data_IF_411040544974
#
_entry.id   IF_411040544974
#
_cell.length_a   1.000
_cell.length_b   1.000
_cell.length_c   1.000
_cell.angle_alpha   90.00
_cell.angle_beta   90.00
_cell.angle_gamma   90.00
#
_symmetry.space_group_name_H-M   'P 1'
#
loop_
_entity.id
_entity.type
_entity.pdbx_description
1 polymer ?
#
# COMPACT_ATOMS: atom_id res chain seq x y z
N UNK A 1 -12.78 19.26 -2.34
CA UNK A 1 -11.20 19.48 -3.06
C UNK A 1 -10.68 17.84 -3.52
N UNK A 2 -10.47 16.83 -2.93
CA UNK A 2 -9.96 15.51 -2.88
C UNK A 2 -11.14 14.97 -4.29
N UNK A 3 -12.30 14.99 -3.94
CA UNK A 3 -13.20 14.68 -4.86
C UNK A 3 -13.04 15.11 -6.58
N UNK A 4 -12.97 16.28 -6.34
CA UNK A 4 -12.85 17.12 -8.01
C UNK A 4 -11.27 16.32 -8.27
N UNK A 5 -10.29 16.55 -7.36
CA UNK A 5 -8.67 15.98 -7.76
C UNK A 5 -9.03 14.17 -7.83
N UNK A 6 -9.98 13.53 -7.56
CA UNK A 6 -9.74 12.47 -8.20
C UNK A 6 -10.47 12.23 -9.67
N UNK A 7 -11.63 13.16 -9.61
CA UNK A 7 -12.19 12.59 -10.72
C UNK A 7 -11.60 13.24 -12.07
N UNK A 8 -10.84 14.33 -11.67
CA UNK A 8 -9.76 15.17 -12.87
C UNK A 8 -9.18 13.91 -13.40
N UNK A 9 -8.57 13.16 -12.26
CA UNK A 9 -7.49 11.90 -12.21
C UNK A 9 -7.81 11.02 -13.36
N UNK A 10 -9.29 10.65 -13.10
CA UNK A 10 -10.08 9.36 -13.57
C UNK A 10 -10.60 9.90 -14.77
N UNK A 11 -10.64 11.34 -15.05
CA UNK A 11 -10.97 11.62 -16.24
C UNK A 11 -9.99 11.52 -17.86
N UNK A 12 -8.77 12.12 -16.89
CA UNK A 12 -7.34 11.49 -18.17
C UNK A 12 -7.19 10.26 -18.46
N UNK A 13 -7.16 9.63 -17.57
CA UNK A 13 -7.17 7.98 -17.53
C UNK A 13 -7.73 7.43 -18.64
N UNK A 14 -9.55 7.86 -18.31
CA UNK A 14 -10.39 7.79 -19.53
C UNK A 14 -10.32 8.06 -20.77
N UNK A 15 -9.62 9.48 -21.03
CA UNK A 15 -9.13 10.01 -22.07
C UNK A 15 -8.28 8.71 -22.89
N UNK A 16 -7.41 8.25 -22.08
CA UNK A 16 -5.65 7.57 -22.66
C UNK A 16 -6.39 5.72 -22.79
N UNK A 17 -8.09 5.35 -22.39
CA UNK A 17 -8.72 4.43 -22.63
C UNK A 17 -7.71 3.41 -21.48
N UNK A 18 -7.09 3.89 -20.29
CA UNK A 18 -6.70 2.97 -18.81
C UNK A 18 -7.77 2.88 -17.91
N UNK A 19 -8.44 1.60 -17.82
CA UNK A 19 -9.05 1.29 -16.57
C UNK A 19 -8.52 1.23 -15.38
N UNK A 20 -8.80 2.16 -14.72
CA UNK A 20 -8.13 2.02 -13.46
C UNK A 20 -8.83 1.42 -12.33
N UNK A 21 -7.94 0.34 -11.33
CA UNK A 21 -8.84 -0.41 -10.51
C UNK A 21 -8.74 -0.34 -9.29
N UNK A 22 -7.38 0.11 -9.03
CA UNK A 22 -6.73 0.32 -7.51
C UNK A 22 -6.48 2.26 -7.47
N UNK A 23 -6.72 2.55 -6.09
CA UNK A 23 -6.05 3.80 -5.42
C UNK A 23 -4.80 3.65 -4.60
N UNK A 24 -3.61 4.37 -5.08
CA UNK A 24 -2.64 4.38 -4.38
C UNK A 24 -2.64 5.74 -3.56
N UNK A 25 -2.40 6.29 -2.38
CA UNK A 25 -2.33 7.36 -1.72
C UNK A 25 -0.57 7.75 -1.82
N UNK A 26 -0.41 9.13 -2.50
CA UNK A 26 0.52 9.56 -2.35
C UNK A 26 1.11 10.21 -0.77
N UNK A 27 2.24 9.42 -0.80
CA UNK A 27 3.14 9.52 0.97
C UNK A 27 2.12 8.01 1.48
N UNK A 28 1.31 7.50 1.28
CA UNK A 28 0.25 6.78 2.36
C UNK A 28 -0.38 7.71 2.83
N UNK A 29 -1.11 8.90 2.69
CA UNK A 29 -1.94 9.48 3.49
C UNK A 29 -3.18 9.76 2.61
N UNK A 30 -4.30 9.36 3.57
CA UNK A 30 -5.37 9.43 3.11
C UNK A 30 -6.35 9.31 4.25
N UNK A 31 -7.31 9.86 4.53
CA UNK A 31 -8.62 10.30 5.81
C UNK A 31 -10.56 9.55 5.05
N UNK A 32 -10.88 10.14 5.82
CA UNK A 32 -12.71 9.63 5.56
C UNK A 32 -12.99 10.18 4.35
N UNK A 33 -12.60 11.51 3.81
CA UNK A 33 -13.00 12.28 3.27
C UNK A 33 -12.25 11.41 1.71
N UNK A 34 -11.37 11.31 1.61
CA UNK A 34 -10.15 10.25 0.29
C UNK A 34 -11.13 8.79 0.06
N UNK A 35 -11.47 8.05 1.23
CA UNK A 35 -12.82 6.96 1.09
C UNK A 35 -14.26 7.75 0.50
N UNK A 36 -14.42 8.34 0.92
CA UNK A 36 -15.75 8.68 0.54
C UNK A 36 -15.74 9.41 -1.39
N UNK A 37 -14.48 10.32 -1.46
CA UNK A 37 -14.35 10.27 -2.89
C UNK A 37 -14.63 9.43 -3.57
N UNK A 38 -13.03 8.25 -3.34
CA UNK A 38 -13.17 7.12 -4.06
C UNK A 38 -14.35 6.45 -3.98
N UNK A 39 -15.28 6.14 -3.13
CA UNK A 39 -16.20 5.45 -3.81
C UNK A 39 -17.10 6.19 -4.37
N UNK A 40 -17.36 7.45 -4.17
CA UNK A 40 -18.19 8.43 -5.36
C UNK A 40 -18.36 8.35 -6.74
N UNK A 41 -16.67 8.19 -7.06
CA UNK A 41 -16.12 7.51 -8.19
C UNK A 41 -16.14 6.10 -8.60
N UNK A 42 -16.44 5.34 -7.68
CA UNK A 42 -16.55 4.26 -8.15
C UNK A 42 -15.23 3.25 -7.80
N UNK A 43 -14.03 3.83 -6.76
CA UNK A 43 -12.96 2.96 -6.80
C UNK A 43 -12.98 2.50 -5.44
N UNK A 44 -12.92 1.13 -5.01
CA UNK A 44 -13.39 0.55 -3.87
C UNK A 44 -12.16 -0.49 -3.23
N UNK A 45 -10.84 -0.15 -3.99
CA UNK A 45 -10.18 -1.20 -3.72
C UNK A 45 -8.68 -0.05 -3.91
N UNK A 46 -7.80 -0.39 -3.03
CA UNK A 46 -6.85 0.67 -2.32
C UNK A 46 -5.40 -0.27 -2.28
N UNK A 47 -4.45 -0.06 -2.68
CA UNK A 47 -3.12 -0.69 -2.47
C UNK A 47 -2.02 0.13 -1.69
N UNK A 48 -2.51 0.16 -0.14
CA UNK A 48 -2.10 0.51 1.02
C UNK A 48 -2.30 -0.20 2.22
N UNK A 49 -1.70 0.49 3.56
CA UNK A 49 -2.45 0.13 4.94
C UNK A 49 -1.69 -0.72 5.46
N UNK A 50 -1.94 -1.08 6.58
CA UNK A 50 -0.78 -1.80 7.89
C UNK A 50 -1.65 -3.21 8.07
N UNK A 51 -0.97 -4.27 7.54
CA UNK A 51 -2.07 -5.86 8.01
C UNK A 51 -1.11 -6.48 7.02
N UNK A 52 -1.23 -7.43 7.71
CA UNK A 52 -0.44 -8.60 7.01
C UNK A 52 -1.11 -9.60 5.77
N UNK A 53 -2.75 -9.29 5.60
CA UNK A 53 -2.80 -9.80 4.75
C UNK A 53 -4.21 -8.64 4.38
N UNK A 54 -4.55 -9.27 3.10
CA UNK A 54 -5.37 -8.49 2.55
C UNK A 54 -6.98 -7.85 3.22
N UNK A 55 -7.23 -7.05 3.43
CA UNK A 55 -8.81 -7.24 4.46
C UNK A 55 -10.02 -5.84 3.33
N UNK A 56 -10.91 -5.79 4.15
CA UNK A 56 -11.83 -4.98 4.23
C UNK A 56 -12.46 -3.93 5.27
N UNK A 57 -11.72 -2.42 4.85
CA UNK A 57 -12.44 -1.54 6.15
C UNK A 57 -13.17 -0.68 5.59
N UNK A 58 -14.39 -0.06 6.23
CA UNK A 58 -15.17 0.53 5.18
C UNK A 58 -15.97 0.31 3.70
N UNK A 59 -16.14 -0.74 3.64
CA UNK A 59 -16.28 -1.25 2.02
C UNK A 59 -15.37 -0.69 1.37
N UNK A 60 -14.02 -0.91 1.41
CA UNK A 60 -12.97 -0.25 0.57
C UNK A 60 -12.07 -1.71 0.80
N UNK A 61 -11.64 -2.59 0.05
CA UNK A 61 -10.73 -3.54 -0.06
C UNK A 61 -9.41 -2.62 0.05
N UNK A 62 -8.50 -3.46 0.84
CA UNK A 62 -7.19 -3.30 0.85
C UNK A 62 -6.15 -4.52 0.68
N UNK A 63 -5.02 -4.01 0.03
CA UNK A 63 -3.77 -4.80 -0.21
C UNK A 63 -2.90 -4.04 0.92
N UNK A 64 -2.11 -4.95 1.42
CA UNK A 64 -1.76 -3.76 2.44
C UNK A 64 -0.18 -3.48 1.76
N UNK A 65 0.72 -2.87 2.49
CA UNK A 65 2.05 -2.43 1.87
C UNK A 65 2.88 -1.57 2.73
N UNK A 66 3.70 -2.48 3.22
CA UNK A 66 4.71 -2.14 4.67
C UNK A 66 5.79 -2.19 4.56
N UNK A 67 6.27 -2.27 3.19
CA UNK A 67 7.73 -2.31 2.58
C UNK A 67 7.84 -1.92 1.66
N UNK A 68 8.96 -1.11 1.24
CA UNK A 68 9.61 0.04 0.23
C UNK A 68 10.80 -1.00 -0.90
N UNK A 69 10.65 -2.62 -0.44
CA UNK A 69 11.66 -3.16 -1.04
C UNK A 69 11.02 -4.65 -1.06
N UNK A 70 11.33 -5.32 -1.44
CA UNK A 70 11.08 -6.78 -2.11
C UNK A 70 11.60 -7.79 -0.82
N UNK A 71 10.38 -8.25 -0.06
CA UNK A 71 10.63 -8.73 1.27
C UNK A 71 9.60 -10.10 1.41
N UNK A 72 10.64 -11.31 1.83
CA UNK A 72 9.54 -12.41 1.71
C UNK A 72 9.05 -12.57 2.97
N UNK A 73 7.93 -12.54 3.50
CA UNK A 73 7.02 -12.97 4.64
C UNK A 73 7.21 -14.54 4.94
N UNK A 74 7.42 -14.91 6.07
CA UNK A 74 6.78 -16.33 6.40
C UNK A 74 5.56 -16.62 6.66
N UNK A 75 4.64 -15.61 6.32
CA UNK A 75 2.41 -15.71 5.76
C UNK A 75 2.86 -14.10 5.77
N UNK A 76 1.22 -14.11 4.87
CA UNK A 76 0.62 -12.88 5.01
C UNK A 76 0.81 -13.00 3.01
N UNK A 77 0.11 -11.64 2.79
CA UNK A 77 0.05 -10.91 1.39
C UNK A 77 0.28 -9.67 1.30
N UNK A 78 1.43 -9.43 0.76
CA UNK A 78 2.05 -7.31 0.59
C UNK A 78 2.13 -7.11 -0.39
N UNK A 79 1.33 -6.03 -0.75
CA UNK A 79 2.35 -5.44 -2.26
C UNK A 79 3.30 -4.59 -1.96
N UNK A 80 4.27 -4.24 -2.74
CA UNK A 80 5.92 -3.45 -2.53
C UNK A 80 6.07 -2.45 -4.01
N UNK A 81 6.37 -1.72 -3.27
CA UNK A 81 6.56 -0.29 -3.75
C UNK A 81 7.71 -0.31 -4.40
N UNK A 82 8.08 -0.46 -5.75
CA UNK A 82 9.40 -0.38 -6.10
C UNK A 82 9.80 0.92 -6.53
N UNK A 83 10.90 1.78 -6.34
CA UNK A 83 11.54 2.68 -6.90
C UNK A 83 12.41 2.53 -7.65
N UNK A 84 12.27 1.78 -9.17
CA UNK A 84 12.96 1.63 -9.80
C UNK A 84 14.20 2.85 -10.66
N UNK A 85 14.09 4.08 -11.01
CA UNK A 85 13.95 5.40 -10.96
C UNK A 85 15.52 5.55 -10.62
N UNK A 86 15.87 4.81 -9.13
CA UNK A 86 17.17 4.92 -8.43
C UNK A 86 18.21 3.74 -8.74
N UNK A 87 17.39 2.76 -9.61
CA UNK A 87 18.31 1.34 -9.35
C UNK A 87 19.49 1.85 -10.19
N UNK A 88 20.13 0.99 -9.59
CA UNK A 88 21.34 0.28 -10.55
C UNK A 88 21.43 -0.68 -11.12
N UNK A 89 22.30 -1.48 -12.41
CA UNK A 89 21.97 -2.50 -12.81
C UNK A 89 22.02 -4.15 -11.73
N UNK A 90 22.97 -3.83 -10.42
CA UNK A 90 23.14 -4.54 -9.59
C UNK A 90 21.59 -5.14 -8.95
N UNK A 91 20.67 -3.68 -9.12
CA UNK A 91 19.68 -3.78 -8.19
C UNK A 91 18.56 -4.85 -8.97
N UNK A 92 18.55 -4.51 -10.28
CA UNK A 92 17.84 -5.26 -11.16
C UNK A 92 17.96 -6.54 -11.20
N UNK A 93 19.04 -6.98 -11.46
CA UNK A 93 19.44 -8.31 -11.31
C UNK A 93 19.05 -8.94 -10.34
N UNK A 94 19.75 -8.12 -9.02
CA UNK A 94 18.79 -9.01 -7.88
C UNK A 94 17.62 -9.25 -7.89
N UNK A 95 16.67 -8.33 -8.07
CA UNK A 95 15.43 -7.99 -8.71
C UNK A 95 14.95 -9.50 -9.11
N UNK A 96 15.45 -9.52 -10.60
CA UNK A 96 15.12 -10.80 -11.25
C UNK A 96 15.14 -11.69 -10.46
N UNK A 97 16.85 -12.14 -9.99
CA UNK A 97 16.84 -13.10 -8.91
C UNK A 97 15.90 -13.63 -8.65
N UNK A 98 15.36 -13.13 -7.31
CA UNK A 98 14.35 -13.02 -6.29
C UNK A 98 13.33 -13.23 -7.00
N UNK A 99 12.51 -12.45 -8.07
CA UNK A 99 11.59 -13.06 -8.83
C UNK A 99 11.73 -15.01 -9.58
N UNK A 100 12.80 -15.06 -10.00
CA UNK A 100 12.90 -16.24 -10.48
C UNK A 100 12.94 -17.37 -9.15
N UNK A 101 13.58 -17.21 -8.06
CA UNK A 101 14.06 -17.93 -6.85
C UNK A 101 12.32 -17.75 -6.39
N UNK A 102 11.12 -16.99 -6.30
CA UNK A 102 10.12 -16.79 -5.48
C UNK A 102 8.86 -16.95 -6.22
N UNK A 103 9.16 -17.49 -7.46
CA UNK A 103 7.95 -17.54 -8.74
C UNK A 103 6.27 -18.11 -7.96
N UNK A 104 6.78 -18.94 -7.18
CA UNK A 104 5.99 -20.08 -6.91
C UNK A 104 5.07 -19.30 -5.70
N UNK A 105 5.46 -18.28 -4.90
CA UNK A 105 4.88 -17.53 -3.85
C UNK A 105 4.55 -16.01 -4.48
N UNK A 106 4.80 -15.62 -5.58
CA UNK A 106 4.16 -14.66 -6.51
C UNK A 106 2.71 -14.79 -6.55
N UNK A 107 1.70 -14.03 -6.32
CA UNK A 107 0.55 -14.06 -6.68
C UNK A 107 0.01 -12.74 -7.63
N UNK A 108 -1.19 -12.90 -8.02
CA UNK A 108 -1.49 -11.85 -8.99
C UNK A 108 -2.72 -11.20 -8.42
N UNK A 109 -3.35 -9.35 -8.51
CA UNK A 109 -3.89 -8.54 -7.96
C UNK A 109 -4.82 -9.19 -7.24
N UNK A 110 -5.68 -10.01 -8.49
CA UNK A 110 -6.88 -10.72 -8.27
C UNK A 110 -6.61 -11.83 -7.29
N UNK A 111 -5.42 -12.38 -7.50
CA UNK A 111 -5.17 -13.81 -5.97
C UNK A 111 -5.06 -13.29 -4.80
N UNK A 112 -4.94 -11.91 -4.79
CA UNK A 112 -4.31 -11.31 -3.44
C UNK A 112 -5.87 -10.96 -3.31
N UNK A 113 -6.78 -10.15 -4.31
CA UNK A 113 -8.43 -9.59 -3.75
C UNK A 113 -9.18 -10.72 -3.03
N UNK A 114 -9.04 -12.17 -3.84
CA UNK A 114 -9.58 -13.56 -3.15
C UNK A 114 -8.95 -13.81 -1.71
N UNK A 115 -7.93 -13.43 -1.36
CA UNK A 115 -7.33 -13.99 0.24
C UNK A 115 -8.08 -13.07 0.93
N UNK A 116 -8.73 -11.98 0.50
CA UNK A 116 -8.84 -10.88 1.52
C UNK A 116 -9.69 -11.63 2.77
N UNK A 117 -9.42 -11.22 4.01
CA UNK A 117 -9.64 -12.17 5.48
C UNK A 117 -9.98 -10.78 6.67
N UNK A 118 -11.16 -11.24 6.90
CA UNK A 118 -11.85 -9.81 8.18
C UNK A 118 -11.86 -10.78 9.68
N UNK A 119 -11.45 -11.88 9.81
CA UNK A 119 -11.32 -12.76 10.94
C UNK A 119 -10.80 -11.95 12.01
N UNK A 120 -11.61 -11.91 12.90
CA UNK A 120 -11.33 -11.75 14.36
C UNK A 120 -9.26 -11.76 14.66
N UNK A 121 -8.63 -12.49 14.19
CA UNK A 121 -7.20 -12.85 14.46
C UNK A 121 -6.60 -11.71 13.17
N UNK A 122 -7.21 -11.99 12.02
CA UNK A 122 -6.22 -10.67 11.54
C UNK A 122 -6.62 -9.39 11.41
N UNK A 123 -7.99 -8.78 12.10
CA UNK A 123 -8.38 -7.68 12.67
C UNK A 123 -7.17 -7.32 13.43
N UNK A 124 -6.45 -7.99 14.83
CA UNK A 124 -6.40 -8.10 16.08
C UNK A 124 -4.80 -7.88 15.73
N UNK A 125 -4.16 -8.63 14.65
CA UNK A 125 -2.57 -8.46 14.05
C UNK A 125 -2.61 -7.35 13.16
N UNK A 126 -3.58 -6.99 12.26
CA UNK A 126 -3.58 -5.53 11.94
C UNK A 126 -3.45 -4.49 12.98
N UNK A 127 -4.51 -4.51 13.96
CA UNK A 127 -4.16 -3.56 15.11
C UNK A 127 -3.02 -3.20 15.88
N UNK A 128 -2.14 -4.42 16.28
CA UNK A 128 -0.67 -4.78 16.69
C UNK A 128 -0.20 -4.33 15.38
N UNK A 129 0.09 -4.13 14.56
CA UNK A 129 1.19 -4.09 13.37
C UNK A 129 0.99 -2.49 13.27
N UNK A 130 -0.37 -1.49 13.27
CA UNK A 130 -1.04 -0.50 12.82
C UNK A 130 -0.17 0.60 14.12
N UNK A 131 -0.56 -0.29 15.60
CA UNK A 131 -0.23 1.10 16.77
C UNK A 131 1.95 0.48 16.80
N UNK A 132 2.22 -0.63 16.80
CA UNK A 132 3.89 -0.56 16.31
C UNK A 132 4.31 0.47 15.67
N UNK A 133 3.63 0.32 14.07
CA UNK A 133 4.08 1.63 13.18
C UNK A 133 4.22 2.80 13.21
N UNK A 134 2.90 3.47 13.69
CA UNK A 134 2.24 4.30 14.99
C UNK A 134 3.69 4.86 15.61
N UNK A 135 3.81 3.77 16.90
CA UNK A 135 4.73 4.46 17.58
C UNK A 135 5.97 4.41 17.09
N UNK A 136 6.46 3.56 16.46
CA UNK A 136 7.92 4.01 15.41
C UNK A 136 7.60 5.32 14.61
N UNK A 137 6.98 5.76 13.92
CA UNK A 137 6.85 7.25 13.35
C UNK A 137 6.64 8.19 14.24
N UNK A 138 6.14 7.89 15.30
CA UNK A 138 6.20 9.30 16.48
C UNK A 138 7.85 9.45 17.00
N UNK A 139 8.20 8.40 17.25
CA UNK A 139 9.87 8.38 17.76
C UNK A 139 10.64 8.71 16.54
N UNK A 140 10.45 8.79 15.25
CA UNK A 140 11.13 9.09 14.53
C UNK A 140 11.15 10.86 13.79
N UNK A 141 9.99 10.93 14.43
CA UNK A 141 9.54 12.48 14.49
C UNK A 141 10.10 13.44 15.76
N UNK A 142 10.21 12.93 16.42
CA UNK A 142 10.57 13.46 17.64
C UNK A 142 12.25 13.89 17.90
N UNK A 143 13.11 12.80 17.09
CA UNK A 143 14.57 12.15 16.82
C UNK A 143 14.99 13.58 15.69
N UNK A 144 13.94 13.92 14.69
CA UNK A 144 14.16 14.88 13.55
C UNK A 144 13.93 16.31 14.34
N UNK A 145 13.19 15.94 15.07
CA UNK A 145 12.55 17.78 15.58
C UNK A 145 14.12 18.03 16.59
N UNK A 146 14.82 17.39 17.20
CA UNK A 146 14.98 17.67 18.28
C UNK A 146 16.71 17.78 17.32
N UNK A 147 16.87 16.53 16.35
CA UNK A 147 18.40 17.38 15.43
C UNK A 147 18.32 18.61 14.62
N UNK A 148 16.70 19.12 14.37
CA UNK A 148 16.29 20.76 13.97
C UNK A 148 17.49 21.81 14.86
N UNK A 149 16.85 21.04 16.31
CA UNK A 149 16.95 22.52 17.18
C UNK A 149 17.98 22.45 17.81
N UNK A 150 19.18 20.94 17.21
CA UNK A 150 20.65 21.05 17.58
C UNK A 150 21.70 21.89 16.54
N UNK A 151 20.95 22.06 15.41
CA UNK A 151 21.77 22.37 14.35
C UNK A 151 21.17 23.95 14.02
#
# INVERSE_FOLDING_TARGET
IQEARIKKGLEKFKKEEIKIRAFFAPNQTYDENTFIALKNNGITEIIDGYGLMPYTEKNIKFIPQLFEKVVLLPFGIQSTKLHTHTWKEIDYINFENFIKKNSNQIITYDQALAKINNNFFYKFLRFITTSVLRLKRLRLKKESEYKIKEA
#
